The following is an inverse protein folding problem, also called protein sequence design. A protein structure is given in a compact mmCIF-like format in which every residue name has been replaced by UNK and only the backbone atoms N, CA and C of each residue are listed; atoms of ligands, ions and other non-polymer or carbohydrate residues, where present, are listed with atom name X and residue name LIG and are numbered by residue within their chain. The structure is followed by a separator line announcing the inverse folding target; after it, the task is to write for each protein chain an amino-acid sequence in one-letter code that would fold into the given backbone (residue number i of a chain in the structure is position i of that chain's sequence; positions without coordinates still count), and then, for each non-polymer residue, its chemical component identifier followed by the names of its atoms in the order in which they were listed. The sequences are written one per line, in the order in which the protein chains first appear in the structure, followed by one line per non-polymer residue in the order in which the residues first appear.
data_IF_161019939262
#
_entry.id   IF_161019939262
#
_cell.length_a   1.000
_cell.length_b   1.000
_cell.length_c   1.000
_cell.angle_alpha   90.00
_cell.angle_beta   90.00
_cell.angle_gamma   90.00
#
_symmetry.space_group_name_H-M   'P 1'
#
loop_
_entity.id
_entity.type
_entity.pdbx_description
1 polymer ?
#
# COMPACT_ATOMS: atom_id res chain seq x y z
N UNK A 1 33.63 45.46 24.95
CA UNK A 1 33.40 44.14 23.62
C UNK A 1 32.56 43.28 24.30
N UNK A 2 30.92 43.36 23.94
CA UNK A 2 29.92 42.09 24.11
C UNK A 2 28.89 42.64 23.18
N UNK A 3 29.04 41.61 22.51
CA UNK A 3 28.31 41.27 21.25
C UNK A 3 26.49 41.56 21.37
N UNK A 4 26.17 42.35 20.12
CA UNK A 4 24.74 42.10 19.61
C UNK A 4 23.65 42.04 19.94
N UNK A 5 22.86 42.29 20.53
CA UNK A 5 21.50 41.99 20.69
C UNK A 5 20.60 41.86 19.03
N UNK A 6 20.70 40.50 18.88
CA UNK A 6 19.93 40.00 17.81
C UNK A 6 18.01 40.04 18.22
N UNK A 7 17.39 41.33 18.14
CA UNK A 7 16.22 41.21 18.07
C UNK A 7 15.74 39.94 17.30
N UNK A 8 14.71 39.08 17.53
CA UNK A 8 13.85 38.39 17.13
C UNK A 8 12.85 38.94 16.06
N UNK A 9 12.89 39.28 14.65
CA UNK A 9 11.58 39.81 13.82
C UNK A 9 10.61 38.60 13.62
N UNK A 10 10.01 38.21 14.63
CA UNK A 10 9.14 36.99 14.12
C UNK A 10 7.81 37.30 15.29
N UNK A 11 7.87 38.13 15.92
CA UNK A 11 6.86 38.99 16.96
C UNK A 11 6.16 39.45 15.84
N UNK A 12 6.42 40.77 15.15
CA UNK A 12 5.61 41.95 14.47
C UNK A 12 4.64 41.69 13.24
N UNK A 13 5.48 40.07 12.71
CA UNK A 13 4.40 39.70 11.45
C UNK A 13 3.30 38.68 11.77
N UNK A 14 3.23 38.40 12.66
CA UNK A 14 1.88 37.71 12.66
C UNK A 14 0.32 37.99 12.80
N UNK A 15 0.54 39.45 13.47
CA UNK A 15 -0.90 39.91 14.19
C UNK A 15 -1.13 41.02 13.18
N UNK A 16 -0.99 40.76 11.67
CA UNK A 16 -1.62 41.78 10.75
C UNK A 16 -1.66 40.76 9.65
N UNK A 17 -1.18 39.64 9.31
CA UNK A 17 -1.24 39.00 8.15
C UNK A 17 -2.31 37.42 8.03
N UNK A 18 -4.09 37.54 7.93
CA UNK A 18 -4.52 36.36 7.76
C UNK A 18 -4.00 36.15 6.40
N UNK A 19 -3.04 35.23 5.91
CA UNK A 19 -3.09 34.21 4.65
C UNK A 19 -2.15 33.33 5.12
N UNK A 20 -3.47 32.62 5.36
CA UNK A 20 -3.05 31.13 5.59
C UNK A 20 -2.70 30.74 4.10
N UNK A 21 -1.74 30.08 2.97
CA UNK A 21 -1.48 29.75 1.86
C UNK A 21 -2.53 28.63 1.30
N UNK A 22 -3.55 28.03 3.07
CA UNK A 22 -4.87 27.18 1.97
C UNK A 22 -6.02 28.03 2.67
N UNK A 23 -6.90 28.62 1.71
CA UNK A 23 -8.16 29.10 1.53
C UNK A 23 -8.63 26.95 1.19
N UNK A 24 -9.65 27.23 2.27
CA UNK A 24 -10.42 25.97 2.80
C UNK A 24 -11.64 26.52 1.31
N UNK A 25 -11.40 26.61 0.32
CA UNK A 25 -12.59 26.47 -0.64
C UNK A 25 -13.70 26.01 -0.41
N UNK A 26 -15.24 26.22 -0.15
CA UNK A 26 -16.13 26.02 0.18
C UNK A 26 -16.04 24.64 -1.35
N UNK A 27 -16.45 23.47 -1.34
CA UNK A 27 -16.60 22.65 -2.71
C UNK A 27 -17.61 23.63 -3.63
N UNK A 28 -16.89 23.95 -4.38
CA UNK A 28 -17.71 24.29 -5.85
C UNK A 28 -18.45 23.98 -6.32
N UNK A 29 -19.83 24.40 -6.11
CA UNK A 29 -21.38 24.16 -6.30
C UNK A 29 -21.48 23.80 -8.06
N UNK A 30 -22.16 22.51 -8.64
CA UNK A 30 -21.62 21.80 -9.52
C UNK A 30 -21.77 22.75 -10.95
N UNK A 31 -20.32 22.37 -11.23
CA UNK A 31 -19.58 22.93 -12.27
C UNK A 31 -20.33 22.89 -13.75
N UNK A 32 -20.92 24.36 -13.97
CA UNK A 32 -21.70 24.54 -15.09
C UNK A 32 -21.81 23.71 -16.22
N UNK A 33 -22.74 22.63 -16.28
CA UNK A 33 -22.82 21.91 -17.56
C UNK A 33 -22.60 22.84 -18.81
N UNK A 34 -21.60 22.40 -19.24
CA UNK A 34 -20.86 23.51 -21.11
C UNK A 34 -21.69 22.90 -21.81
N UNK A 35 -22.68 21.79 -22.05
CA UNK A 35 -23.86 21.46 -22.96
C UNK A 35 -24.95 21.54 -21.90
N UNK A 36 -26.01 22.64 -22.65
CA UNK A 36 -27.45 22.34 -22.25
C UNK A 36 -28.07 21.52 -22.39
N UNK A 37 -27.90 20.17 -23.47
CA UNK A 37 -28.70 18.86 -23.37
C UNK A 37 -28.27 18.27 -23.28
N UNK A 38 -27.05 18.31 -21.91
CA UNK A 38 -26.35 16.89 -21.03
C UNK A 38 -27.61 16.42 -19.94
N UNK A 39 -28.18 15.72 -19.89
CA UNK A 39 -28.73 15.00 -18.96
C UNK A 39 -27.73 13.89 -18.59
N UNK A 40 -27.57 14.34 -17.06
CA UNK A 40 -26.98 13.49 -16.05
C UNK A 40 -27.89 12.54 -15.86
N UNK A 41 -27.31 10.98 -16.99
CA UNK A 41 -27.71 9.66 -16.41
C UNK A 41 -27.82 9.41 -15.83
N UNK A 42 -28.74 9.48 -14.13
CA UNK A 42 -28.35 8.31 -12.77
C UNK A 42 -27.22 7.25 -12.83
N UNK A 43 -26.50 7.46 -13.07
CA UNK A 43 -26.26 5.55 -12.76
C UNK A 43 -26.52 4.71 -11.98
N UNK A 44 -27.03 3.51 -12.34
CA UNK A 44 -27.80 2.17 -12.31
C UNK A 44 -26.77 2.31 -10.57
N UNK A 45 -27.37 2.30 -9.76
CA UNK A 45 -27.15 1.72 -8.23
C UNK A 45 -27.33 0.05 -8.68
N UNK A 46 -25.99 -0.14 -8.43
CA UNK A 46 -26.35 -2.06 -8.45
C UNK A 46 -26.39 -2.20 -6.93
N UNK A 47 -27.42 -3.79 -7.04
CA UNK A 47 -27.41 -4.30 -5.32
C UNK A 47 -25.92 -5.20 -5.39
N UNK A 48 -26.23 -5.40 -3.93
CA UNK A 48 -25.20 -6.72 -3.40
C UNK A 48 -24.58 -7.63 -3.91
N UNK A 49 -25.78 -8.01 -4.48
CA UNK A 49 -25.93 -9.38 -5.77
C UNK A 49 -25.63 -9.31 -6.85
N UNK A 50 -26.06 -8.35 -7.49
CA UNK A 50 -24.92 -7.93 -8.65
C UNK A 50 -24.11 -7.61 -8.92
N UNK A 51 -23.35 -7.27 -7.72
CA UNK A 51 -22.11 -6.93 -7.49
C UNK A 51 -20.95 -8.48 -7.17
N UNK A 52 -21.58 -9.45 -6.21
CA UNK A 52 -21.30 -10.46 -5.66
C UNK A 52 -21.19 -11.15 -7.55
N UNK A 53 -22.40 -11.15 -8.58
CA UNK A 53 -22.13 -12.22 -9.52
C UNK A 53 -21.27 -11.53 -10.96
N UNK A 54 -20.98 -10.09 -10.38
CA UNK A 54 -20.06 -9.74 -11.93
C UNK A 54 -18.75 -10.00 -11.32
N UNK A 55 -18.27 -9.94 -10.26
CA UNK A 55 -17.15 -9.71 -9.45
C UNK A 55 -16.92 -11.64 -9.90
N UNK A 56 -17.40 -12.64 -9.38
CA UNK A 56 -17.24 -14.46 -9.62
C UNK A 56 -17.08 -14.59 -11.11
N UNK A 57 -17.98 -13.65 -12.34
CA UNK A 57 -17.87 -14.02 -13.31
C UNK A 57 -16.51 -13.27 -13.83
N UNK A 58 -15.69 -12.58 -13.41
CA UNK A 58 -14.37 -11.79 -14.05
C UNK A 58 -14.96 -10.53 -14.21
N UNK A 59 -16.37 -9.92 -13.99
CA UNK A 59 -16.33 -8.57 -14.56
C UNK A 59 -15.11 -7.64 -14.07
N UNK A 60 -14.63 -6.44 -14.92
CA UNK A 60 -12.97 -6.28 -14.46
C UNK A 60 -14.14 -4.74 -14.28
N UNK A 61 -15.12 -4.57 -14.39
CA UNK A 61 -15.90 -2.82 -14.31
C UNK A 61 -16.25 -3.36 -13.15
N UNK A 62 -17.19 -4.90 -12.87
CA UNK A 62 -17.91 -4.83 -11.77
C UNK A 62 -16.85 -4.64 -10.63
N UNK A 63 -15.48 -5.34 -10.37
CA UNK A 63 -14.93 -5.45 -9.84
C UNK A 63 -14.24 -3.90 -9.22
N UNK A 64 -13.95 -3.04 -10.58
CA UNK A 64 -13.19 -1.72 -10.18
C UNK A 64 -14.51 -1.02 -9.42
N UNK A 65 -15.69 -1.39 -9.86
CA UNK A 65 -16.53 -0.39 -9.17
C UNK A 65 -17.18 -1.05 -7.74
N UNK A 66 -16.81 -2.12 -7.22
CA UNK A 66 -16.43 -2.26 -6.14
C UNK A 66 -15.75 -2.20 -4.98
N UNK A 67 -14.36 -2.33 -5.85
CA UNK A 67 -13.30 -1.80 -4.66
C UNK A 67 -13.34 0.41 -4.92
N UNK A 68 -14.15 0.52 -5.48
CA UNK A 68 -14.69 2.34 -5.58
C UNK A 68 -15.28 2.19 -4.51
N UNK A 69 -16.24 1.22 -4.01
CA UNK A 69 -17.22 0.88 -2.49
C UNK A 69 -16.42 0.93 -1.38
N UNK A 70 -15.53 0.16 -1.58
CA UNK A 70 -14.57 -0.43 -0.79
C UNK A 70 -14.18 0.89 -0.09
N UNK A 71 -13.32 1.95 -1.28
CA UNK A 71 -12.63 3.19 -0.76
C UNK A 71 -13.15 3.73 -0.80
N UNK A 72 -14.82 3.80 -0.29
CA UNK A 72 -15.35 4.92 0.25
C UNK A 72 -15.31 5.36 1.60
N UNK A 73 -15.61 6.71 1.77
CA UNK A 73 -15.33 7.43 2.96
C UNK A 73 -16.94 7.22 3.63
N UNK A 74 -18.06 7.09 2.28
CA UNK A 74 -19.93 7.23 2.85
C UNK A 74 -19.97 5.80 3.80
N UNK A 75 -20.52 6.02 4.96
CA UNK A 75 -20.82 5.48 6.11
C UNK A 75 -21.99 3.66 5.31
N UNK A 76 -22.62 4.49 4.08
CA UNK A 76 -23.79 3.78 3.63
C UNK A 76 -22.78 2.34 2.16
N UNK A 77 -21.99 3.21 1.53
CA UNK A 77 -21.33 2.41 1.14
C UNK A 77 -20.53 1.39 1.57
N UNK A 78 -20.02 1.48 2.97
CA UNK A 78 -19.34 0.86 3.82
C UNK A 78 -19.71 -0.69 4.15
N UNK A 79 -21.57 -0.66 4.62
CA UNK A 79 -21.93 -1.51 4.86
C UNK A 79 -22.47 -2.69 3.98
N UNK A 80 -22.50 -2.01 2.52
CA UNK A 80 -22.91 -2.66 1.44
C UNK A 80 -21.33 -3.18 0.76
N UNK A 81 -20.20 -2.40 0.63
CA UNK A 81 -18.96 -3.39 0.47
C UNK A 81 -18.40 -4.72 1.60
N UNK A 82 -18.84 -4.75 3.02
CA UNK A 82 -18.41 -5.96 3.45
C UNK A 82 -19.13 -6.72 3.51
N UNK A 83 -20.93 -6.68 2.75
CA UNK A 83 -21.50 -7.98 2.82
C UNK A 83 -21.08 -8.28 1.29
N UNK A 84 -20.53 -7.72 0.27
CA UNK A 84 -19.86 -8.42 -0.79
C UNK A 84 -18.82 -8.84 -0.44
N UNK A 85 -17.67 -8.24 0.48
CA UNK A 85 -16.57 -8.82 0.66
C UNK A 85 -16.95 -9.98 1.52
N UNK A 86 -17.92 -10.33 2.45
CA UNK A 86 -18.74 -11.71 3.34
C UNK A 86 -18.66 -12.66 2.39
N UNK A 87 -19.78 -12.42 1.38
CA UNK A 87 -20.67 -13.22 0.13
C UNK A 87 -19.04 -13.67 -0.96
N UNK A 88 -18.50 -12.84 -1.10
CA UNK A 88 -16.67 -13.18 -1.97
C UNK A 88 -15.69 -14.39 -1.01
N UNK A 89 -15.62 -13.91 -0.18
CA UNK A 89 -14.82 -14.52 0.94
C UNK A 89 -14.67 -16.49 1.16
N UNK A 90 -15.73 -16.93 0.04
CA UNK A 90 -15.52 -18.49 -0.03
C UNK A 90 -14.86 -18.56 -1.35
N UNK A 91 -14.45 -17.45 -1.96
CA UNK A 91 -14.36 -17.94 -3.18
C UNK A 91 -12.85 -17.21 -3.61
N UNK A 92 -12.03 -16.90 -2.19
CA UNK A 92 -11.05 -16.25 -2.05
C UNK A 92 -9.77 -17.47 -1.55
N UNK A 93 -8.98 -16.41 -1.50
CA UNK A 93 -7.49 -17.05 -0.91
C UNK A 93 -6.77 -18.59 -2.11
N UNK A 94 -7.08 -18.32 -3.24
CA UNK A 94 -6.46 -19.42 -4.50
C UNK A 94 -5.37 -18.48 -5.20
N UNK A 95 -4.83 -17.70 -4.74
CA UNK A 95 -3.72 -16.87 -5.12
C UNK A 95 -2.39 -16.94 -4.79
N UNK A 96 -1.13 -16.41 -4.98
CA UNK A 96 0.18 -16.09 -4.89
C UNK A 96 -0.03 -14.68 -4.30
N UNK A 97 0.17 -14.09 -3.55
CA UNK A 97 0.80 -12.59 -3.18
C UNK A 97 1.68 -11.89 -3.01
N UNK A 98 2.52 -11.37 -3.26
CA UNK A 98 4.01 -11.29 -3.90
C UNK A 98 3.97 -9.42 -3.11
N UNK A 99 4.41 -8.82 -2.37
CA UNK A 99 4.96 -8.10 -2.06
C UNK A 99 6.07 -7.27 -2.94
N UNK A 100 6.07 -6.31 -3.24
CA UNK A 100 7.31 -5.87 -4.53
C UNK A 100 7.31 -4.42 -3.35
N UNK A 101 8.79 -3.94 -3.38
CA UNK A 101 9.73 -2.88 -2.88
C UNK A 101 10.57 -2.31 -3.46
N UNK A 102 11.56 -1.32 -3.54
CA UNK A 102 12.69 -0.93 -3.59
C UNK A 102 13.00 0.02 -3.62
N UNK A 103 14.33 0.79 -3.83
CA UNK A 103 14.86 1.80 -3.38
C UNK A 103 14.16 3.18 -4.64
N UNK A 104 13.92 4.41 -4.34
CA UNK A 104 13.69 4.97 -5.43
C UNK A 104 14.31 5.12 -6.60
N UNK A 105 13.85 4.59 -7.72
CA UNK A 105 14.89 4.75 -8.85
C UNK A 105 15.25 3.21 -9.08
N UNK A 106 15.00 2.25 -8.42
CA UNK A 106 15.43 0.49 -8.75
C UNK A 106 14.56 0.03 -9.78
N UNK A 107 13.67 1.27 -10.59
CA UNK A 107 13.05 0.27 -12.05
C UNK A 107 12.01 -0.35 -11.35
N UNK A 108 11.42 -0.39 -10.25
CA UNK A 108 9.95 -1.54 -9.88
C UNK A 108 8.91 -1.14 -10.93
N UNK A 109 8.04 -0.26 -11.74
CA UNK A 109 7.16 0.19 -12.40
C UNK A 109 7.60 -0.52 -13.59
N UNK A 110 8.60 -0.65 -14.08
CA UNK A 110 9.49 -1.45 -14.87
C UNK A 110 9.13 -2.88 -15.11
N UNK A 111 10.01 -3.03 -13.76
CA UNK A 111 10.33 -4.57 -13.45
C UNK A 111 8.83 -5.07 -13.65
N UNK A 112 8.17 -4.47 -13.00
CA UNK A 112 6.27 -4.98 -12.49
C UNK A 112 5.66 -5.17 -13.88
N UNK A 113 6.17 -4.26 -15.01
CA UNK A 113 5.65 -4.39 -16.23
C UNK A 113 5.75 -5.29 -16.90
N UNK A 114 7.18 -5.97 -17.00
CA UNK A 114 7.76 -7.04 -17.59
C UNK A 114 7.98 -8.47 -16.65
N UNK A 115 8.16 -8.51 -15.46
CA UNK A 115 7.41 -9.67 -14.90
C UNK A 115 6.06 -10.08 -14.96
N UNK A 116 5.36 -9.21 -15.06
CA UNK A 116 3.90 -9.03 -14.98
C UNK A 116 3.17 -9.76 -17.03
N UNK A 117 3.71 -9.30 -17.80
CA UNK A 117 3.70 -9.73 -18.96
C UNK A 117 4.10 -10.97 -19.38
N UNK A 118 5.33 -11.27 -18.64
CA UNK A 118 5.40 -12.65 -18.97
C UNK A 118 4.72 -13.16 -17.93
N UNK A 119 4.15 -13.20 -16.49
CA UNK A 119 3.19 -13.80 -15.44
C UNK A 119 1.91 -14.50 -16.33
N UNK A 120 1.80 -13.06 -17.25
CA UNK A 120 0.20 -13.40 -18.14
C UNK A 120 0.85 -13.92 -19.16
N UNK A 121 1.57 -14.28 -19.93
CA UNK A 121 2.04 -15.27 -20.80
C UNK A 121 2.37 -16.58 -20.62
N UNK A 122 2.32 -17.03 -19.36
CA UNK A 122 2.43 -18.43 -18.53
C UNK A 122 0.95 -18.55 -18.36
N UNK A 123 -0.31 -17.73 -18.81
CA UNK A 123 -1.46 -18.03 -18.66
C UNK A 123 -2.15 -17.54 -17.10
N UNK A 124 -1.90 -17.04 -16.10
CA UNK A 124 -1.82 -16.83 -15.30
C UNK A 124 -2.94 -15.16 -15.10
N UNK A 125 -3.56 -14.81 -13.97
CA UNK A 125 -4.41 -13.49 -14.12
C UNK A 125 -3.23 -12.73 -13.16
N UNK A 126 -3.19 -11.26 -13.32
CA UNK A 126 -2.29 -11.03 -12.45
C UNK A 126 -2.88 -9.73 -12.06
N UNK A 127 -3.68 -9.45 -10.96
CA UNK A 127 -3.71 -8.07 -9.96
C UNK A 127 -2.24 -7.21 -9.42
N UNK A 128 -2.26 -6.47 -10.04
CA UNK A 128 -1.35 -5.08 -9.49
C UNK A 128 -2.18 -4.36 -8.85
N UNK A 129 -1.61 -4.19 -7.31
CA UNK A 129 -2.37 -3.12 -5.98
C UNK A 129 -1.10 -2.45 -5.74
N UNK A 130 -1.24 -1.33 -5.82
CA UNK A 130 -0.41 -0.02 -5.16
C UNK A 130 -1.02 0.35 -3.65
N UNK A 131 0.18 0.56 -3.10
CA UNK A 131 -0.34 1.47 -1.35
C UNK A 131 1.00 2.63 -1.25
N UNK A 132 0.44 4.12 -1.17
CA UNK A 132 0.94 4.67 -0.79
C UNK A 132 0.80 5.45 0.31
N UNK A 133 1.71 5.73 1.03
CA UNK A 133 1.13 6.36 1.70
C UNK A 133 0.82 7.76 1.93
N UNK A 134 1.49 8.67 1.30
CA UNK A 134 1.12 9.94 0.67
C UNK A 134 -0.10 10.35 -0.37
N UNK A 135 -0.68 9.05 -0.20
CA UNK A 135 -2.19 9.48 -0.60
C UNK A 135 -3.36 10.10 0.05
N UNK A 136 -2.45 9.91 1.72
CA UNK A 136 -3.12 10.76 2.90
C UNK A 136 -3.35 12.15 2.50
N UNK A 137 -2.45 12.74 1.50
CA UNK A 137 -2.22 14.56 1.59
C UNK A 137 -3.06 14.32 -0.21
N UNK A 138 -2.89 13.41 -1.08
CA UNK A 138 -3.45 13.87 -2.55
C UNK A 138 -4.56 13.84 -2.62
N UNK A 139 -5.25 12.92 -1.76
CA UNK A 139 -6.81 12.61 -1.85
C UNK A 139 -6.88 11.23 -2.84
N UNK A 140 -5.61 10.50 -3.31
CA UNK A 140 -5.37 9.33 -3.97
C UNK A 140 -5.19 9.71 -5.39
N UNK A 141 -4.78 8.79 -6.65
CA UNK A 141 -4.85 8.93 -7.07
C UNK A 141 -5.79 8.08 -8.78
N UNK A 142 -6.37 8.87 -9.52
CA UNK A 142 -7.17 8.40 -10.18
C UNK A 142 -6.21 7.39 -11.26
N UNK A 143 -5.29 8.01 -11.87
CA UNK A 143 -4.67 7.50 -13.22
C UNK A 143 -3.29 8.03 -13.11
N UNK A 144 -2.46 7.78 -11.76
CA UNK A 144 -0.78 7.94 -12.15
C UNK A 144 -0.24 7.06 -11.85
N UNK A 145 -0.64 5.93 -11.63
CA UNK A 145 -0.08 4.57 -11.57
C UNK A 145 -0.21 3.84 -12.77
N UNK A 146 -1.09 3.61 -13.39
CA UNK A 146 -1.80 3.40 -14.70
C UNK A 146 -1.11 3.75 -15.98
N UNK A 147 -0.58 4.91 -15.73
CA UNK A 147 0.37 5.53 -17.03
C UNK A 147 1.65 5.02 -16.82
N UNK A 148 1.92 4.62 -15.41
CA UNK A 148 3.49 3.89 -15.45
C UNK A 148 3.54 2.76 -16.08
N UNK A 149 2.90 1.74 -16.02
CA UNK A 149 2.97 0.54 -16.65
C UNK A 149 1.88 0.08 -17.98
N UNK A 150 2.03 1.34 -19.24
CA UNK A 150 0.79 1.22 -20.83
C UNK A 150 1.07 -0.31 -21.06
N UNK A 151 2.24 -0.88 -21.57
CA UNK A 151 2.19 -2.02 -22.32
C UNK A 151 1.04 -2.63 -21.96
N UNK A 152 1.14 -3.29 -20.23
CA UNK A 152 0.02 -4.19 -19.52
C UNK A 152 -1.22 -3.60 -19.21
N UNK A 153 -1.30 -2.34 -19.78
CA UNK A 153 -2.91 -2.19 -19.20
C UNK A 153 -3.76 -1.86 -19.37
N UNK A 154 -4.09 -3.08 -21.09
CA UNK A 154 -4.31 -3.25 -22.01
C UNK A 154 -4.89 -4.56 -22.10
N UNK A 155 -4.16 -5.28 -21.02
CA UNK A 155 -3.97 -6.52 -21.06
C UNK A 155 -5.26 -7.30 -20.62
N UNK A 156 -6.40 -8.10 -20.80
CA UNK A 156 -7.27 -8.64 -20.27
C UNK A 156 -7.23 -9.23 -19.32
N UNK A 157 -6.24 -9.69 -19.00
CA UNK A 157 -5.73 -11.10 -17.87
C UNK A 157 -4.32 -9.76 -16.73
N UNK A 158 -4.42 -8.83 -16.91
CA UNK A 158 -3.79 -8.21 -15.54
C UNK A 158 -5.18 -6.77 -15.39
N UNK A 159 -5.27 -6.91 -14.30
CA UNK A 159 -5.73 -5.69 -13.59
C UNK A 159 -4.74 -4.64 -13.06
N UNK A 160 -4.99 -3.30 -12.74
CA UNK A 160 -3.69 -2.56 -12.47
C UNK A 160 -5.00 -1.41 -11.49
N UNK A 161 -4.66 -1.27 -10.17
CA UNK A 161 -5.55 -0.48 -9.14
C UNK A 161 -4.11 0.11 -8.30
N UNK A 162 -4.44 1.97 -8.70
CA UNK A 162 -3.83 2.42 -8.10
C UNK A 162 -4.04 2.45 -6.69
N UNK A 163 -3.11 3.37 -5.76
CA UNK A 163 -3.07 3.26 -4.33
C UNK A 163 -4.66 3.81 -3.85
N UNK A 164 -5.34 3.50 -2.85
CA UNK A 164 -6.50 3.41 -2.79
C UNK A 164 -6.43 5.08 -1.53
N UNK A 165 -7.04 6.02 -1.53
CA UNK A 165 -7.35 7.27 -1.02
C UNK A 165 -7.43 7.07 0.50
N UNK A 166 -7.18 7.22 1.58
CA UNK A 166 -7.05 7.06 2.70
C UNK A 166 -6.50 7.74 3.88
N UNK A 167 -7.14 8.44 5.10
CA UNK A 167 -6.63 9.18 5.89
C UNK A 167 -5.44 8.69 6.75
N UNK A 168 -5.56 7.61 6.86
CA UNK A 168 -4.18 6.78 7.49
C UNK A 168 -3.30 5.31 6.77
N UNK A 169 -2.36 5.19 6.85
CA UNK A 169 -1.70 4.17 6.05
C UNK A 169 -2.31 3.08 6.71
N UNK A 170 -2.79 3.18 7.86
CA UNK A 170 -3.85 1.67 8.34
C UNK A 170 -5.18 1.52 7.50
N UNK A 171 -5.57 2.40 7.10
CA UNK A 171 -6.73 2.54 6.29
C UNK A 171 -6.52 2.45 4.88
N UNK A 172 -5.57 2.72 4.20
CA UNK A 172 -5.06 2.33 3.00
C UNK A 172 -4.74 0.84 3.04
N UNK A 173 -4.19 0.33 3.96
CA UNK A 173 -3.50 -1.10 4.09
C UNK A 173 -5.08 -2.19 4.10
N UNK A 174 -5.65 -1.59 4.92
CA UNK A 174 -7.17 -2.20 5.02
C UNK A 174 -8.15 -2.32 3.75
N UNK A 175 -7.86 -1.40 3.35
CA UNK A 175 -9.04 -1.34 1.75
C UNK A 175 -7.59 -2.34 0.82
N UNK A 176 -6.92 -2.09 0.89
CA UNK A 176 -6.10 -2.83 -0.20
C UNK A 176 -5.97 -4.15 0.32
N UNK A 177 -6.43 -5.16 1.45
CA UNK A 177 -6.47 -6.34 2.06
C UNK A 177 -7.90 -6.61 1.49
N UNK A 178 -8.83 -6.05 1.64
CA UNK A 178 -10.36 -6.38 1.23
C UNK A 178 -10.22 -6.17 -0.30
N UNK A 179 -9.47 -5.38 -1.18
CA UNK A 179 -9.29 -5.53 -2.36
C UNK A 179 -8.52 -6.93 -3.04
N UNK A 180 -7.93 -7.34 -2.13
CA UNK A 180 -7.28 -8.70 -2.44
C UNK A 180 -8.15 -9.48 -2.56
N UNK A 181 -8.85 -9.55 -1.44
CA UNK A 181 -10.26 -10.62 -1.67
C UNK A 181 -10.96 -10.21 -2.65
N UNK A 182 -11.29 -9.39 -3.34
CA UNK A 182 -12.30 -9.31 -4.24
C UNK A 182 -12.00 -9.64 -5.88
N UNK A 183 -10.05 -9.15 -6.06
CA UNK A 183 -9.52 -9.80 -7.12
C UNK A 183 -9.28 -11.55 -6.94
N UNK A 184 -8.82 -12.00 -5.59
CA UNK A 184 -9.47 -13.48 -5.71
C UNK A 184 -10.28 -14.19 -6.27
N UNK A 185 -11.55 -13.26 -5.71
CA UNK A 185 -12.78 -13.74 -6.10
C UNK A 185 -13.34 -13.79 -7.55
N UNK A 186 -12.91 -12.63 -7.97
CA UNK A 186 -12.81 -12.45 -9.44
C UNK A 186 -11.75 -13.32 -10.50
N UNK A 187 -11.20 -14.62 -9.65
CA UNK A 187 -10.40 -15.29 -10.94
C UNK A 187 -8.89 -15.15 -10.65
N UNK A 188 -8.51 -14.01 -10.10
CA UNK A 188 -6.99 -13.53 -9.96
C UNK A 188 -5.95 -14.51 -9.12
N UNK A 189 -5.21 -15.15 -9.63
CA UNK A 189 -4.32 -16.51 -9.00
C UNK A 189 -2.79 -16.08 -8.67
N UNK A 190 -2.45 -14.44 -9.44
CA UNK A 190 -1.29 -13.47 -8.73
C UNK A 190 -2.00 -12.45 -8.90
N UNK A 191 -1.29 -11.96 -7.43
CA UNK A 191 -1.59 -10.46 -6.79
C UNK A 191 -0.11 -9.87 -6.17
N UNK A 192 -0.06 -8.66 -7.02
CA UNK A 192 1.22 -7.97 -6.87
C UNK A 192 0.81 -6.53 -5.93
N UNK A 193 1.55 -6.36 -4.78
CA UNK A 193 1.14 -5.12 -3.91
C UNK A 193 2.76 -4.56 -4.04
N UNK A 194 2.56 -3.90 -4.63
CA UNK A 194 3.63 -2.51 -4.76
C UNK A 194 3.80 -1.27 -3.35
N UNK A 195 5.11 -0.97 -2.93
CA UNK A 195 4.79 -0.05 -2.30
C UNK A 195 5.04 0.94 -3.16
N UNK A 196 4.66 2.37 -2.96
CA UNK A 196 4.85 3.22 -3.93
C UNK A 196 5.91 4.78 -2.71
N UNK A 197 6.14 5.52 -3.38
CA UNK A 197 7.22 6.83 -2.28
C UNK A 197 8.03 5.72 -1.15
N UNK A 198 8.40 7.14 -0.51
CA UNK A 198 9.29 6.80 0.50
C UNK A 198 8.48 6.75 1.92
N UNK A 199 8.42 5.30 2.58
CA UNK A 199 7.68 5.43 3.96
C UNK A 199 7.73 4.32 4.85
N UNK A 200 6.63 3.85 5.17
CA UNK A 200 6.65 2.75 6.19
C UNK A 200 5.73 1.56 5.87
N UNK A 201 5.35 1.65 4.08
CA UNK A 201 4.26 1.28 3.93
C UNK A 201 5.26 -0.49 3.18
N UNK A 202 6.15 -0.82 3.49
CA UNK A 202 6.78 -1.99 3.46
C UNK A 202 6.39 -3.17 4.73
N UNK A 203 6.30 -2.35 6.25
CA UNK A 203 5.96 -3.30 6.86
C UNK A 203 4.33 -3.61 6.78
N UNK A 204 3.69 -2.80 6.09
CA UNK A 204 2.29 -3.23 6.13
C UNK A 204 1.75 -4.20 5.10
N UNK A 205 2.48 -3.70 3.79
CA UNK A 205 2.45 -4.91 2.40
C UNK A 205 3.30 -6.41 3.19
N UNK A 206 4.11 -6.33 4.01
CA UNK A 206 4.96 -7.65 4.39
C UNK A 206 3.84 -8.53 5.28
N UNK A 207 2.68 -7.67 5.85
CA UNK A 207 1.86 -8.23 7.05
C UNK A 207 0.28 -8.47 5.74
N UNK A 208 0.71 -8.80 4.37
CA UNK A 208 -0.89 -9.35 3.77
C UNK A 208 0.15 -10.31 2.48
N UNK A 209 1.29 -10.32 2.66
CA UNK A 209 1.57 -11.04 1.21
C UNK A 209 2.51 -12.11 1.53
N UNK A 210 2.14 -13.36 1.16
CA UNK A 210 2.60 -14.60 0.83
C UNK A 210 4.32 -14.64 1.00
N UNK A 211 5.11 -13.95 -0.23
CA UNK A 211 6.51 -13.51 -0.50
C UNK A 211 6.86 -11.87 -0.39
N UNK A 212 7.61 -11.38 0.22
CA UNK A 212 8.54 -10.11 0.35
C UNK A 212 9.27 -10.56 -0.56
N UNK A 213 9.33 -9.48 -2.34
CA UNK A 213 10.64 -9.17 -3.27
C UNK A 213 10.87 -8.03 -3.19
N UNK A 214 12.28 -7.60 -2.86
CA UNK A 214 13.15 -6.48 -2.51
C UNK A 214 13.87 -5.90 -3.68
N UNK A 215 13.53 -5.21 -4.63
CA UNK A 215 14.60 -4.86 -5.88
C UNK A 215 15.12 -3.84 -5.42
N UNK A 216 16.78 -3.61 -6.23
CA UNK A 216 18.23 -2.82 -5.75
C UNK A 216 18.42 -2.86 -6.83
N UNK A 217 19.56 -2.01 -6.99
CA UNK A 217 20.46 -1.54 -7.86
C UNK A 217 21.94 -1.65 -7.80
N UNK A 218 22.57 -1.86 -8.65
CA UNK A 218 24.42 -2.11 -8.30
C UNK A 218 24.48 -0.65 -8.19
N UNK A 219 25.40 -0.35 -7.56
CA UNK A 219 26.38 0.85 -7.88
C UNK A 219 25.84 2.28 -6.80
N UNK A 220 24.60 1.87 -6.26
CA UNK A 220 24.29 2.67 -4.65
C UNK A 220 24.97 3.86 -4.15
N UNK A 221 26.44 3.56 -3.96
CA UNK A 221 27.14 3.80 -2.89
C UNK A 221 27.52 2.71 -1.88
N UNK A 222 27.43 3.43 -0.19
CA UNK A 222 27.57 2.26 0.38
C UNK A 222 26.17 1.60 0.65
N UNK A 223 26.18 0.90 -0.34
CA UNK A 223 24.79 0.02 -0.21
C UNK A 223 24.10 -0.82 0.52
N UNK A 224 24.66 -0.84 1.48
CA UNK A 224 24.30 -1.61 2.96
C UNK A 224 23.65 -0.41 4.04
N UNK A 225 23.99 0.68 3.55
CA UNK A 225 24.01 2.40 4.82
C UNK A 225 22.39 2.62 4.21
N UNK A 226 22.16 2.32 2.90
CA UNK A 226 20.94 2.86 2.91
C UNK A 226 19.42 2.28 3.02
N UNK A 227 19.82 0.64 3.10
CA UNK A 227 18.98 0.26 3.41
C UNK A 227 18.62 0.35 4.94
N UNK A 228 17.36 -0.03 5.43
CA UNK A 228 16.71 -0.43 6.58
C UNK A 228 17.14 -1.76 7.02
N UNK A 229 17.88 -1.93 7.77
CA UNK A 229 18.20 -3.41 8.16
C UNK A 229 17.14 -4.15 8.72
N UNK A 230 15.83 -3.19 9.16
CA UNK A 230 14.91 -4.18 9.59
C UNK A 230 13.82 -3.73 7.81
N UNK A 231 13.77 -3.82 6.81
CA UNK A 231 13.53 -3.78 5.63
C UNK A 231 13.88 -5.32 4.94
N UNK A 232 15.15 -5.35 5.05
CA UNK A 232 16.06 -6.17 4.45
C UNK A 232 15.86 -7.89 5.36
N UNK A 233 15.64 -7.37 6.36
CA UNK A 233 14.94 -8.99 7.47
C UNK A 233 13.83 -9.68 6.94
N UNK A 234 13.10 -8.59 5.80
CA UNK A 234 12.21 -9.13 5.99
C UNK A 234 11.95 -9.64 4.41
N UNK A 235 13.01 -9.59 3.50
CA UNK A 235 13.05 -10.20 1.57
C UNK A 235 12.93 -11.05 1.92
N UNK A 236 12.19 -11.93 1.52
CA UNK A 236 12.17 -13.57 1.14
C UNK A 236 13.26 -13.74 -0.29
N UNK A 237 13.06 -12.84 -1.38
CA UNK A 237 13.95 -12.62 -2.00
C UNK A 237 14.29 -11.22 -2.63
N UNK A 238 15.58 -11.21 -3.22
CA UNK A 238 16.26 -9.89 -3.72
C UNK A 238 16.50 -9.93 -5.50
N UNK A 239 16.08 -9.26 -5.42
CA UNK A 239 16.48 -8.97 -7.56
C UNK A 239 17.89 -7.65 -7.73
N UNK A 240 18.47 -7.80 -8.35
CA UNK A 240 19.16 -6.26 -8.28
C UNK A 240 19.04 -6.19 -10.13
N UNK A 241 18.07 -5.02 -10.45
CA UNK A 241 17.53 -4.78 -11.42
C UNK A 241 18.96 -4.01 -12.33
N UNK A 242 18.41 -3.40 -13.35
CA UNK A 242 19.26 -2.67 -14.07
C UNK A 242 20.46 -3.82 -14.64
N UNK A 243 20.59 -5.05 -15.09
CA UNK A 243 22.00 -5.76 -14.91
C UNK A 243 22.15 -6.02 -16.78
N UNK A 244 22.38 -4.96 -16.84
CA UNK A 244 22.32 -4.78 -18.84
C UNK A 244 23.96 -3.98 -19.05
N UNK A 245 23.96 -4.01 -20.43
CA UNK A 245 25.44 -3.54 -20.74
C UNK A 245 26.45 -3.05 -20.09
N UNK A 246 26.85 -2.11 -19.25
CA UNK A 246 28.12 -2.16 -18.80
C UNK A 246 28.12 -2.70 -17.03
N UNK A 247 26.49 -2.52 -16.82
CA UNK A 247 26.25 -2.64 -15.66
C UNK A 247 25.95 -4.20 -15.05
N UNK A 248 26.30 -5.29 -16.18
CA UNK A 248 25.68 -6.71 -15.74
C UNK A 248 27.16 -7.08 -14.74
N UNK A 249 28.07 -6.65 -14.72
CA UNK A 249 29.11 -7.13 -13.86
C UNK A 249 29.07 -6.91 -12.45
N UNK A 250 28.75 -5.22 -12.61
CA UNK A 250 28.42 -4.54 -11.34
C UNK A 250 26.95 -5.12 -10.42
N UNK A 251 26.44 -5.61 -11.19
CA UNK A 251 24.90 -6.20 -10.61
C UNK A 251 25.64 -7.45 -10.25
N UNK A 252 26.27 -8.54 -10.89
CA UNK A 252 26.73 -9.53 -10.34
C UNK A 252 27.74 -9.56 -9.16
N UNK A 253 28.54 -8.32 -9.19
CA UNK A 253 29.69 -8.49 -7.77
C UNK A 253 28.53 -8.26 -6.77
N UNK A 254 27.21 -7.10 -6.70
CA UNK A 254 26.40 -6.77 -5.87
C UNK A 254 25.41 -7.46 -5.42
N UNK A 255 24.78 -9.06 -6.26
CA UNK A 255 24.23 -9.45 -6.01
C UNK A 255 25.12 -10.47 -5.06
N UNK A 256 26.75 -11.21 -4.90
CA UNK A 256 27.35 -11.75 -4.18
C UNK A 256 27.57 -10.94 -2.95
N UNK A 257 27.67 -9.81 -2.92
CA UNK A 257 27.85 -8.78 -1.23
C UNK A 257 26.13 -9.07 -0.26
N UNK A 258 25.11 -8.86 -1.21
CA UNK A 258 23.74 -9.02 -1.06
C UNK A 258 23.64 -10.08 -0.18
N UNK A 259 23.74 -11.52 -1.52
CA UNK A 259 23.51 -12.96 -0.72
C UNK A 259 24.74 -13.41 0.39
N UNK A 260 25.81 -12.76 0.41
CA UNK A 260 26.86 -12.89 1.71
C UNK A 260 26.44 -11.79 2.86
N UNK A 261 25.40 -10.52 3.30
CA UNK A 261 24.98 -10.12 3.73
C UNK A 261 23.92 -10.62 4.30
N UNK A 262 22.92 -10.94 3.37
CA UNK A 262 21.77 -11.65 3.90
C UNK A 262 21.89 -13.27 4.95
N UNK A 263 23.08 -13.90 4.02
CA UNK A 263 23.16 -14.86 5.11
C UNK A 263 24.22 -14.91 6.56
N UNK A 264 24.25 -13.31 6.96
CA UNK A 264 24.38 -13.11 8.23
C UNK A 264 22.95 -13.06 9.13
N UNK A 265 22.11 -12.55 8.60
CA UNK A 265 20.57 -12.64 9.23
C UNK A 265 20.30 -14.11 9.92
N UNK A 266 19.76 -14.19 11.24
CA UNK A 266 19.34 -15.49 11.42
C UNK A 266 18.15 -16.25 10.29
N UNK A 267 18.02 -17.44 10.79
CA UNK A 267 17.40 -18.30 9.93
C UNK A 267 15.70 -17.55 9.99
N UNK A 268 14.95 -17.43 8.54
CA UNK A 268 13.37 -17.09 8.92
C UNK A 268 12.69 -18.18 9.43
N UNK A 269 11.67 -17.62 9.71
CA UNK A 269 10.37 -18.59 10.47
C UNK A 269 9.86 -19.69 9.04
N UNK A 270 10.08 -19.24 7.92
CA UNK A 270 9.53 -19.71 6.61
C UNK A 270 10.49 -20.80 6.25
N UNK A 271 12.15 -21.10 7.31
CA UNK A 271 13.21 -21.67 6.82
C UNK A 271 14.10 -21.62 5.75
N UNK A 272 13.41 -20.68 4.76
CA UNK A 272 14.39 -20.33 3.59
C UNK A 272 15.35 -19.07 4.10
N UNK A 273 16.31 -19.37 3.54
CA UNK A 273 17.18 -18.47 2.85
C UNK A 273 17.17 -17.12 2.04
N UNK A 274 16.94 -16.06 1.82
CA UNK A 274 16.63 -15.33 1.01
C UNK A 274 18.00 -15.20 -0.38
N UNK A 275 17.21 -15.84 -1.68
CA UNK A 275 17.97 -15.66 -2.60
C UNK A 275 18.04 -14.61 -3.77
N UNK A 276 19.43 -14.11 -3.89
CA UNK A 276 19.73 -12.50 -4.57
C UNK A 276 19.77 -13.25 -5.95
N UNK A 277 18.79 -12.46 -7.33
CA UNK A 277 19.06 -12.73 -8.42
C UNK A 277 19.50 -11.17 -9.39
N UNK A 278 19.48 -11.33 -10.58
CA UNK A 278 20.22 -10.01 -10.72
C UNK A 278 19.28 -10.31 -12.36
N UNK A 279 18.37 -9.20 -12.92
CA UNK A 279 17.67 -8.63 -13.74
C UNK A 279 17.76 -7.87 -14.85
N UNK A 280 17.96 -7.73 -16.15
CA UNK A 280 16.75 -6.23 -17.00
C UNK A 280 15.32 -6.39 -17.55
N UNK A 281 14.75 -5.52 -17.12
CA UNK A 281 13.61 -5.36 -17.59
C UNK A 281 13.68 -4.67 -18.93
N UNK A 282 14.40 -3.98 -19.09
CA UNK A 282 14.85 -3.15 -20.88
C UNK A 282 15.19 -4.50 -21.53
N UNK A 283 16.04 -5.44 -21.15
CA UNK A 283 16.57 -5.74 -22.40
C UNK A 283 16.03 -7.38 -22.42
N UNK A 284 14.66 -7.62 -21.09
CA UNK A 284 14.26 -8.80 -21.12
C UNK A 284 15.23 -10.01 -20.51
N UNK A 285 16.36 -9.34 -19.46
CA UNK A 285 16.69 -10.79 -19.49
C UNK A 285 16.83 -11.44 -17.65
N UNK A 286 16.77 -12.19 -17.40
CA UNK A 286 16.88 -12.21 -15.85
C UNK A 286 15.52 -12.93 -15.14
N UNK A 287 14.38 -12.63 -15.83
CA UNK A 287 13.16 -12.47 -15.94
C UNK A 287 12.86 -13.64 -15.61
N UNK A 288 12.91 -14.86 -15.80
CA UNK A 288 12.70 -16.32 -15.93
C UNK A 288 13.09 -16.96 -14.79
N UNK A 289 14.86 -16.65 -14.32
CA UNK A 289 15.00 -16.94 -13.38
C UNK A 289 14.57 -16.45 -12.41
N UNK A 290 13.86 -15.63 -12.14
CA UNK A 290 13.78 -14.52 -10.65
C UNK A 290 12.11 -15.48 -10.63
N UNK A 291 11.41 -15.80 -11.54
CA UNK A 291 10.32 -16.29 -11.49
C UNK A 291 10.18 -18.08 -11.22
N UNK A 292 11.26 -18.59 -11.61
CA UNK A 292 11.15 -19.61 -10.95
C UNK A 292 11.81 -19.90 -9.77
N UNK A 293 12.69 -18.81 -9.36
CA UNK A 293 13.02 -18.23 -7.66
C UNK A 293 11.79 -17.98 -6.77
N UNK A 294 10.69 -17.62 -7.57
CA UNK A 294 9.12 -17.47 -6.60
C UNK A 294 9.10 -18.66 -6.46
N UNK A 295 8.82 -19.74 -7.77
CA UNK A 295 8.17 -20.87 -7.67
C UNK A 295 8.65 -21.78 -6.18
N UNK A 296 10.33 -21.94 -6.97
CA UNK A 296 10.76 -22.51 -6.00
C UNK A 296 10.87 -21.85 -3.98
N UNK A 297 10.29 -20.63 -4.11
CA UNK A 297 10.25 -20.27 -2.58
C UNK A 297 8.57 -20.87 -2.07
N UNK A 298 7.71 -20.69 -3.25
CA UNK A 298 6.42 -20.86 -3.13
C UNK A 298 6.23 -22.39 -2.44
N UNK A 299 7.31 -23.35 -3.72
CA UNK A 299 6.67 -24.56 -3.03
C UNK A 299 7.55 -25.34 -1.90
N UNK A 300 8.45 -24.74 -1.69
CA UNK A 300 9.19 -24.44 0.03
C UNK A 300 8.38 -24.34 1.05
N UNK A 301 7.63 -22.81 1.17
CA UNK A 301 6.51 -22.45 2.28
C UNK A 301 5.30 -23.55 1.83
N UNK A 302 5.02 -24.13 0.93
CA UNK A 302 3.92 -24.78 1.03
C UNK A 302 4.49 -26.32 1.29
N UNK A 303 5.35 -26.88 1.07
CA UNK A 303 5.82 -27.89 1.40
C UNK A 303 6.18 -28.21 3.41
N UNK A 304 6.88 -27.39 3.95
CA UNK A 304 6.83 -26.51 5.05
C UNK A 304 5.57 -26.40 6.28
N UNK A 305 4.54 -25.87 5.69
CA UNK A 305 3.31 -25.85 6.33
C UNK A 305 3.48 -24.11 6.62
N UNK A 306 4.47 -23.71 6.53
CA UNK A 306 4.47 -22.15 6.44
C UNK A 306 3.74 -20.80 5.62
N UNK A 307 3.13 -21.36 4.19
CA UNK A 307 2.16 -20.70 3.85
C UNK A 307 1.02 -20.81 4.18
N UNK A 308 0.12 -21.56 4.93
CA UNK A 308 -1.01 -21.52 5.55
C UNK A 308 -0.61 -21.20 7.28
N UNK A 309 0.02 -21.50 8.03
CA UNK A 309 0.46 -20.68 8.85
C UNK A 309 0.56 -19.07 8.79
N UNK A 310 1.70 -18.95 7.79
CA UNK A 310 1.61 -17.09 7.59
C UNK A 310 0.54 -16.71 7.85
N UNK A 311 -0.67 -16.79 7.13
CA UNK A 311 -1.76 -16.36 6.09
C UNK A 311 -2.62 -16.16 7.24
N UNK A 312 -2.88 -17.38 7.94
CA UNK A 312 -3.11 -17.35 9.64
C UNK A 312 -3.10 -16.52 10.31
N UNK A 313 -1.76 -16.37 10.74
CA UNK A 313 -1.18 -14.71 11.59
C UNK A 313 -1.25 -13.70 10.93
N UNK A 314 -1.53 -13.18 9.47
CA UNK A 314 -1.75 -12.18 9.05
C UNK A 314 -3.61 -12.27 9.31
N UNK A 315 -3.99 -13.20 9.01
CA UNK A 315 -5.31 -12.99 9.49
C UNK A 315 -5.71 -12.14 10.69
N UNK A 316 -5.09 -13.22 11.79
CA UNK A 316 -5.33 -12.61 13.22
C UNK A 316 -4.68 -11.29 13.62
N UNK A 317 -3.85 -10.58 12.81
CA UNK A 317 -3.02 -9.76 12.79
C UNK A 317 -3.65 -8.58 12.35
N UNK A 318 -4.36 -8.79 11.18
CA UNK A 318 -5.45 -7.62 10.41
C UNK A 318 -6.59 -7.25 11.39
N UNK A 319 -7.22 -8.70 12.12
CA UNK A 319 -8.35 -8.62 12.91
C UNK A 319 -8.15 -7.88 14.14
N UNK A 320 -7.40 -7.87 14.88
CA UNK A 320 -6.63 -6.71 15.71
C UNK A 320 -6.43 -5.70 15.23
N UNK A 321 -5.65 -4.92 13.99
CA UNK A 321 -5.82 -3.81 13.59
C UNK A 321 -6.75 -3.49 13.41
N UNK A 322 -7.91 -3.77 12.89
CA UNK A 322 -9.46 -3.56 12.42
C UNK A 322 -10.49 -3.22 13.98
N UNK A 323 -9.89 -3.71 14.66
CA UNK A 323 -10.28 -3.30 16.28
C UNK A 323 -9.79 -1.86 16.76
N UNK A 324 -8.52 -2.02 16.73
CA UNK A 324 -7.63 -1.01 16.86
C UNK A 324 -8.38 0.18 16.39
N UNK A 325 -8.49 0.53 14.54
CA UNK A 325 -8.70 0.97 14.18
C UNK A 325 -9.94 1.52 14.40
N UNK A 326 -10.96 0.57 14.44
CA UNK A 326 -12.42 1.08 15.00
C UNK A 326 -12.53 1.45 15.85
N UNK A 327 -11.58 1.24 17.10
CA UNK A 327 -11.67 1.74 18.17
C UNK A 327 -11.37 3.54 18.23
N UNK A 328 -10.67 3.87 17.97
CA UNK A 328 -9.48 4.83 17.41
C UNK A 328 -10.58 5.74 16.44
N UNK A 329 -11.37 5.08 15.34
CA UNK A 329 -12.22 6.35 14.91
C UNK A 329 -13.38 6.36 15.77
N UNK A 330 -13.86 5.33 16.91
CA UNK A 330 -14.93 5.50 17.09
C UNK A 330 -14.49 6.72 18.55
N UNK A 331 -13.30 6.53 18.96
CA UNK A 331 -13.01 8.05 19.56
C UNK A 331 -12.86 9.44 19.21
N UNK A 332 -12.07 9.60 18.10
CA UNK A 332 -12.18 10.46 17.46
C UNK A 332 -13.04 11.39 17.04
N UNK A 333 -14.23 10.44 15.82
CA UNK A 333 -15.53 11.17 15.84
C UNK A 333 -16.37 11.67 17.03
N UNK A 334 -16.14 10.87 18.10
CA UNK A 334 -17.14 11.74 19.40
C UNK A 334 -17.17 13.08 19.44
N UNK A 335 -18.11 13.53 19.33
CA UNK A 335 -18.47 15.01 19.37
C UNK A 335 -17.96 15.62 20.65
N UNK A 336 -18.05 14.95 21.92
CA UNK A 336 -17.24 15.30 23.00
C UNK A 336 -15.79 15.24 23.22
N UNK A 337 -15.25 14.57 22.39
CA UNK A 337 -13.50 14.43 22.10
C UNK A 337 -13.27 15.53 21.61
N UNK A 338 -13.92 15.27 20.36
CA UNK A 338 -13.74 16.61 19.07
C UNK A 338 -14.03 17.79 19.58
N UNK A 339 -14.73 18.34 20.41
CA UNK A 339 -14.44 19.71 21.18
C UNK A 339 -13.67 19.52 22.32
N UNK A 340 -13.43 18.81 23.17
CA UNK A 340 -12.19 19.17 24.01
C UNK A 340 -10.90 18.79 23.67
N UNK A 341 -10.37 18.35 22.63
CA UNK A 341 -8.90 17.49 21.85
C UNK A 341 -8.20 19.20 21.88
N UNK A 342 -8.92 19.93 21.42
CA UNK A 342 -8.15 20.91 21.03
C UNK A 342 -7.88 21.99 22.29
N UNK A 343 -8.50 22.05 23.77
CA UNK A 343 -8.03 22.77 24.52
C UNK A 343 -7.45 22.03 25.60
N UNK A 344 -7.45 20.24 25.04
CA UNK A 344 -6.59 19.65 25.87
C UNK A 344 -5.44 19.86 25.67
N UNK A 345 -5.00 19.59 23.84
CA UNK A 345 -3.83 19.55 23.01
C UNK A 345 -2.96 20.64 24.00
N UNK A 346 -3.74 22.34 23.86
CA UNK A 346 -3.37 23.56 23.99
C UNK A 346 -2.42 23.39 25.39
N UNK A 347 -3.01 23.05 26.51
CA UNK A 347 -2.30 22.65 27.61
C UNK A 347 -0.92 22.21 27.53
N UNK A 348 -1.23 20.58 26.46
CA UNK A 348 -0.13 20.47 26.32
C UNK A 348 1.41 20.63 26.14
N UNK A 349 1.02 21.57 25.01
CA UNK A 349 2.41 22.17 24.09
C UNK A 349 2.66 23.60 24.58
N UNK A 350 1.57 24.27 25.84
CA UNK A 350 1.86 25.19 26.80
C UNK A 350 2.83 24.57 28.22
N UNK A 351 3.24 23.10 28.14
CA UNK A 351 3.35 22.25 29.46
C UNK A 351 2.75 22.21 30.70
N UNK A 352 1.80 23.12 30.28
CA UNK A 352 0.56 23.08 31.21
C UNK A 352 0.08 21.85 32.00
N UNK A 353 -0.02 20.44 31.09
CA UNK A 353 -0.34 19.46 31.30
C UNK A 353 0.64 18.53 30.51
N UNK A 354 0.96 17.16 31.25
CA UNK A 354 1.61 15.97 30.60
C UNK A 354 0.89 15.18 29.11
N UNK A 355 1.35 14.88 28.52
CA UNK A 355 1.00 14.05 27.41
C UNK A 355 0.09 12.87 27.81
N UNK A 356 0.37 11.87 29.06
CA UNK A 356 0.07 10.84 29.42
C UNK A 356 -1.03 11.27 29.97
N UNK A 357 -1.26 12.89 31.41
CA UNK A 357 -2.39 13.07 31.95
C UNK A 357 -3.57 13.38 30.45
N UNK A 358 -2.63 14.05 29.68
CA UNK A 358 -3.91 14.87 28.92
C UNK A 358 -4.89 13.54 28.03
N UNK A 359 -3.62 12.73 27.86
CA UNK A 359 -4.24 11.38 27.21
C UNK A 359 -5.39 10.72 27.99
N UNK A 360 -4.72 10.31 29.56
CA UNK A 360 -6.00 9.99 30.54
C UNK A 360 -7.21 10.76 30.73
N UNK A 361 -7.09 12.10 30.43
CA UNK A 361 -8.39 12.98 30.86
C UNK A 361 -9.33 12.79 29.73
N UNK A 362 -8.68 12.85 28.83
CA UNK A 362 -10.03 12.14 27.60
C UNK A 362 -10.34 10.95 27.22
N UNK A 363 -9.71 10.20 27.80
CA UNK A 363 -9.73 9.00 27.71
C UNK A 363 -11.52 8.82 29.22
N UNK A 364 -11.04 9.08 29.82
CA UNK A 364 -11.71 8.98 31.39
C UNK A 364 -13.20 9.31 30.38
N UNK A 365 -13.07 10.68 29.98
CA UNK A 365 -14.43 11.30 29.22
C UNK A 365 -15.52 10.21 28.48
N UNK A 366 -14.28 9.75 27.37
CA UNK A 366 -14.85 8.77 26.54
C UNK A 366 -15.54 7.46 27.49
N UNK A 367 -14.72 7.20 28.00
CA UNK A 367 -15.33 5.55 28.89
C UNK A 367 -16.54 5.96 29.55
N UNK A 368 -16.81 7.87 30.53
CA UNK A 368 -17.38 7.83 30.89
C UNK A 368 -18.99 7.31 30.83
N UNK A 369 -19.60 6.85 29.83
CA UNK A 369 -20.21 6.41 28.88
C UNK A 369 -20.71 5.34 29.78
#
# INVERSE_FOLDING_TARGET
MAFTKIEHFEKEYIDTHHDSALAVTEGVEDQPIVNPYFVRKRRRTLSTEQYVEGILKGDITILSQAITLIESNNPTHYAQAQEIIERCLPYAGKSVRIGITGVPGAGKSTFIEAIGGMVASLRHKLAVLAIDPSSERSGGSILGDKTRMESISSNPDIFIRPSPSAGSLGGVARKTRETIVLCEAAGFDVIFIETVGVGQSETAVHSMVDMFLMLQISGAGDELQGIKRGIMEMADMMVITKADGENVHKAELAKVQYQGALHLFPMPESQWRPKVYTCSSVAQTGLEEVWKGVEEYLDHIQANGYYEANRNRQNKYWMYESINEALKSSFYQNPEIAERIEEVEAKVLDAKMSSFIAAKELLDIYFKR
#
